data_IF_104830014254
#
_entry.id   IF_104830014254
#
_cell.length_a   1.000
_cell.length_b   1.000
_cell.length_c   1.000
_cell.angle_alpha   90.00
_cell.angle_beta   90.00
_cell.angle_gamma   90.00
#
_symmetry.space_group_name_H-M   'P 1'
#
loop_
_entity.id
_entity.type
_entity.pdbx_description
1 polymer ?
#
# COMPACT_ATOMS: atom_id res chain seq x y z
N UNK A 1 14.46 -5.50 23.06
CA UNK A 1 14.53 -4.00 23.53
C UNK A 1 12.88 -3.49 22.36
N UNK A 2 11.98 -3.28 23.08
CA UNK A 2 11.12 -2.40 22.72
C UNK A 2 11.61 -1.02 22.51
N UNK A 3 11.35 -0.54 21.04
CA UNK A 3 12.17 0.54 20.99
C UNK A 3 10.84 1.83 21.50
N UNK A 4 11.38 2.93 21.44
CA UNK A 4 11.01 3.78 22.65
C UNK A 4 9.48 4.81 21.95
N UNK A 5 8.15 3.48 21.84
CA UNK A 5 7.23 4.44 20.98
C UNK A 5 7.14 5.77 21.90
N UNK A 6 7.73 5.88 22.68
CA UNK A 6 7.05 7.53 23.48
C UNK A 6 8.30 8.65 22.53
N UNK A 7 9.39 8.14 22.83
CA UNK A 7 9.89 9.05 21.82
C UNK A 7 9.53 9.32 20.37
N UNK A 8 9.00 8.81 19.69
CA UNK A 8 8.51 8.89 18.50
C UNK A 8 7.49 9.48 18.42
N UNK A 9 6.28 9.50 19.39
CA UNK A 9 5.28 10.33 19.95
C UNK A 9 5.52 11.53 19.89
N UNK A 10 6.60 11.82 20.76
CA UNK A 10 6.89 13.19 21.43
C UNK A 10 8.06 13.56 20.27
N UNK A 11 8.60 13.30 19.22
CA UNK A 11 9.12 13.63 18.20
C UNK A 11 8.54 14.00 17.08
N UNK A 12 7.15 13.19 16.93
CA UNK A 12 5.70 13.55 16.33
C UNK A 12 4.79 14.90 16.41
N UNK A 13 4.43 14.94 18.22
CA UNK A 13 4.33 15.73 18.76
C UNK A 13 5.01 17.34 18.29
N UNK A 14 6.23 17.44 18.82
CA UNK A 14 6.94 18.48 18.58
C UNK A 14 7.00 18.86 16.85
N UNK A 15 6.55 18.16 15.62
CA UNK A 15 6.46 17.94 14.65
C UNK A 15 4.92 19.21 14.30
N UNK A 16 4.28 19.15 15.17
CA UNK A 16 3.25 19.91 15.06
C UNK A 16 3.16 21.60 15.10
N UNK A 17 4.29 22.11 15.47
CA UNK A 17 4.85 23.17 15.73
C UNK A 17 5.53 23.81 14.64
N UNK A 18 6.09 23.06 13.52
CA UNK A 18 6.26 24.13 12.60
C UNK A 18 7.66 22.77 12.01
N UNK A 19 6.73 22.77 10.00
CA UNK A 19 7.10 21.96 9.10
C UNK A 19 8.48 20.83 9.13
N UNK A 20 7.35 19.54 9.46
CA UNK A 20 8.30 18.06 9.48
C UNK A 20 8.95 17.79 8.29
N UNK A 21 10.48 17.93 8.26
CA UNK A 21 10.78 17.14 7.20
C UNK A 21 10.93 15.69 7.06
N UNK A 22 10.05 16.24 6.02
CA UNK A 22 10.08 14.76 4.99
C UNK A 22 10.90 13.57 5.10
N UNK A 23 11.96 14.06 5.18
CA UNK A 23 13.61 12.95 4.87
C UNK A 23 13.44 12.43 6.62
N UNK A 24 13.71 13.75 7.81
CA UNK A 24 13.74 13.20 9.05
C UNK A 24 12.91 11.80 9.24
N UNK A 25 11.00 12.41 8.68
CA UNK A 25 10.28 10.98 8.91
C UNK A 25 10.91 9.59 8.15
N UNK A 26 11.17 9.83 6.82
CA UNK A 26 11.52 8.85 6.36
C UNK A 26 13.04 7.69 7.09
N UNK A 27 13.73 8.61 7.60
CA UNK A 27 14.76 8.25 8.41
C UNK A 27 14.34 7.52 9.50
N UNK A 28 13.58 7.97 10.00
CA UNK A 28 12.88 7.18 11.33
C UNK A 28 12.00 6.33 11.31
N UNK A 29 11.39 6.07 9.96
CA UNK A 29 10.26 5.16 9.55
C UNK A 29 10.72 4.20 8.54
N UNK A 30 12.31 4.21 8.66
CA UNK A 30 13.02 3.46 7.46
C UNK A 30 12.77 1.70 7.76
N UNK A 31 12.96 1.00 9.14
CA UNK A 31 12.99 0.19 9.15
C UNK A 31 10.90 -0.24 9.17
N UNK A 32 10.23 0.26 9.14
CA UNK A 32 8.80 0.09 8.42
C UNK A 32 8.61 0.35 7.32
N UNK A 33 9.11 1.18 6.52
CA UNK A 33 9.21 1.34 5.18
C UNK A 33 9.12 0.22 4.27
N UNK A 34 10.85 -0.29 4.87
CA UNK A 34 11.67 -1.76 4.25
C UNK A 34 11.24 -2.91 4.26
N UNK A 35 10.32 -2.99 5.49
CA UNK A 35 9.08 -4.28 5.31
C UNK A 35 7.94 -4.32 4.59
N UNK A 36 7.58 -2.88 4.68
CA UNK A 36 6.33 -2.49 3.87
C UNK A 36 6.76 -3.02 2.24
N UNK A 37 8.15 -2.25 1.86
CA UNK A 37 8.62 -2.73 0.47
C UNK A 37 8.68 -4.16 0.83
N UNK A 38 9.45 -4.64 1.28
CA UNK A 38 9.62 -6.29 1.77
C UNK A 38 8.36 -7.28 1.29
N UNK A 39 6.94 -7.31 1.85
CA UNK A 39 6.31 -7.60 1.83
C UNK A 39 6.17 -7.47 0.23
N UNK A 40 6.21 -6.26 -0.15
CA UNK A 40 5.41 -5.93 -2.09
C UNK A 40 6.58 -7.55 -2.72
N UNK A 41 7.56 -7.05 -2.33
CA UNK A 41 8.90 -8.33 -3.45
C UNK A 41 8.73 -9.29 -2.76
N UNK A 42 7.92 -9.63 -2.07
CA UNK A 42 7.96 -11.65 -1.03
C UNK A 42 7.45 -12.16 -2.21
N UNK A 43 6.40 -12.04 -2.92
CA UNK A 43 6.13 -12.54 -3.85
C UNK A 43 6.43 -12.63 -5.03
N UNK A 44 7.20 -11.60 -5.60
CA UNK A 44 7.68 -11.67 -7.08
C UNK A 44 8.86 -12.69 -7.33
N UNK A 45 8.59 -13.37 -8.65
CA UNK A 45 9.92 -14.14 -9.37
C UNK A 45 11.30 -13.19 -9.17
N UNK A 46 12.10 -14.50 -8.99
CA UNK A 46 13.11 -14.03 -8.89
C UNK A 46 13.82 -13.20 -9.99
N UNK A 47 13.43 -13.02 -10.80
CA UNK A 47 13.39 -12.53 -12.15
C UNK A 47 12.97 -11.11 -12.62
N UNK A 48 12.51 -10.26 -11.13
CA UNK A 48 11.73 -9.16 -11.21
C UNK A 48 12.47 -8.07 -11.46
N UNK A 49 12.47 -7.24 -12.35
CA UNK A 49 14.07 -6.01 -12.07
C UNK A 49 13.84 -4.96 -11.16
N UNK A 50 12.58 -5.06 -10.68
CA UNK A 50 12.54 -3.79 -9.16
C UNK A 50 13.11 -4.34 -8.01
N UNK A 51 13.72 -3.94 -7.15
CA UNK A 51 13.76 -5.20 -5.30
C UNK A 51 13.11 -3.96 -4.76
N UNK A 52 13.10 -4.58 -3.50
CA UNK A 52 12.55 -4.21 -2.29
C UNK A 52 13.03 -2.34 -2.41
N UNK A 53 14.40 -2.52 -2.02
CA UNK A 53 15.77 -1.40 -2.27
C UNK A 53 15.09 -0.28 -3.25
N UNK A 54 14.76 -0.96 -4.42
CA UNK A 54 14.66 -0.22 -5.78
C UNK A 54 13.16 0.51 -5.08
N UNK A 55 11.90 -0.07 -4.72
CA UNK A 55 10.58 0.07 -4.72
C UNK A 55 11.07 1.36 -3.65
N UNK A 56 11.76 1.62 -2.42
CA UNK A 56 11.80 2.43 -1.03
C UNK A 56 12.42 3.31 -1.53
N UNK A 57 13.48 3.51 -2.78
CA UNK A 57 14.21 4.45 -2.88
C UNK A 57 13.41 5.59 -3.88
N UNK A 58 12.69 4.68 -4.90
CA UNK A 58 11.17 5.61 -5.80
C UNK A 58 10.98 6.27 -5.03
N UNK A 59 10.27 5.56 -3.97
CA UNK A 59 8.85 5.94 -2.78
C UNK A 59 9.88 7.23 -2.19
N UNK A 60 10.83 7.13 -1.68
CA UNK A 60 11.69 8.40 -0.92
C UNK A 60 11.81 9.69 -1.92
N UNK A 61 11.95 9.34 -3.27
CA UNK A 61 12.38 10.90 -4.07
C UNK A 61 10.69 11.30 -4.21
N UNK A 62 10.03 10.45 -4.43
CA UNK A 62 8.41 11.13 -4.42
C UNK A 62 8.54 11.65 -2.86
N UNK A 63 7.98 10.71 -1.78
CA UNK A 63 7.58 11.46 -0.69
C UNK A 63 8.53 13.04 -0.11
N UNK A 64 9.78 12.65 -0.51
CA UNK A 64 10.70 14.09 0.16
C UNK A 64 10.66 15.30 -0.66
N UNK A 65 10.40 15.33 -2.53
CA UNK A 65 9.81 16.15 -2.77
C UNK A 65 8.47 16.85 -2.73
N UNK A 66 7.13 16.19 -1.40
CA UNK A 66 6.43 16.68 -1.06
C UNK A 66 6.24 17.54 0.34
N UNK A 67 7.15 18.65 -0.36
CA UNK A 67 7.33 19.72 0.91
C UNK A 67 6.06 20.67 1.28
N UNK A 68 4.97 20.45 0.88
CA UNK A 68 4.00 20.89 0.62
C UNK A 68 2.72 19.97 1.39
N UNK A 69 3.02 18.82 2.25
CA UNK A 69 2.01 17.81 2.89
C UNK A 69 2.59 18.29 4.39
N UNK A 70 1.12 18.44 4.96
CA UNK A 70 1.04 18.68 6.24
C UNK A 70 0.83 17.32 7.11
N UNK A 71 2.12 16.79 7.74
CA UNK A 71 1.81 15.27 8.26
C UNK A 71 1.87 15.09 9.48
N UNK A 72 0.54 14.44 9.57
CA UNK A 72 -0.58 14.31 10.41
C UNK A 72 -0.24 13.33 11.50
N UNK A 73 1.11 12.76 11.50
CA UNK A 73 1.99 12.09 12.31
C UNK A 73 2.01 10.75 11.79
N UNK A 74 2.93 9.57 12.35
CA UNK A 74 3.08 8.16 11.85
C UNK A 74 2.58 7.31 11.07
N UNK A 75 1.34 7.05 11.11
CA UNK A 75 0.02 6.01 10.73
C UNK A 75 -0.45 7.13 9.26
N UNK A 76 -0.12 8.15 9.23
CA UNK A 76 -0.35 9.13 8.21
C UNK A 76 0.34 9.32 7.13
N UNK A 77 1.57 9.61 7.61
CA UNK A 77 3.04 9.25 6.47
C UNK A 77 3.21 8.01 6.19
N UNK A 78 3.28 6.53 6.77
CA UNK A 78 2.84 5.48 6.57
C UNK A 78 2.29 4.76 5.69
N UNK A 79 0.92 5.65 5.52
CA UNK A 79 -0.68 5.70 4.69
C UNK A 79 -0.34 6.23 3.40
N UNK A 80 0.29 7.50 3.07
CA UNK A 80 0.82 8.16 1.91
C UNK A 80 1.76 6.86 1.13
N UNK A 81 2.92 6.54 2.14
CA UNK A 81 3.83 5.86 1.87
C UNK A 81 3.49 4.63 1.26
N UNK A 82 2.56 4.16 1.46
CA UNK A 82 1.99 2.97 1.12
C UNK A 82 1.15 3.01 -0.09
N UNK A 83 0.35 4.47 -0.46
CA UNK A 83 0.23 4.90 -1.90
C UNK A 83 1.20 5.24 -2.87
N UNK A 84 2.23 5.57 -2.50
CA UNK A 84 3.33 6.26 -3.34
C UNK A 84 3.44 4.84 -4.10
N UNK A 85 4.09 3.73 -3.02
CA UNK A 85 4.92 2.66 -3.28
C UNK A 85 3.63 2.02 -4.03
N UNK A 86 2.28 1.81 -3.82
CA UNK A 86 1.54 1.49 -4.92
C UNK A 86 1.14 1.97 -6.43
N UNK A 87 1.55 3.34 -6.25
CA UNK A 87 1.49 4.14 -7.56
C UNK A 87 2.72 3.49 -8.22
N UNK A 88 3.80 3.57 -7.98
CA UNK A 88 5.45 3.02 -8.24
C UNK A 88 4.93 1.27 -8.85
N UNK A 89 4.58 0.54 -8.57
CA UNK A 89 4.51 -0.84 -8.64
C UNK A 89 3.57 -1.01 -9.71
N UNK A 90 2.34 -0.35 -9.80
CA UNK A 90 1.42 -0.04 -11.01
C UNK A 90 2.07 0.13 -12.31
N UNK A 91 2.56 1.51 -12.31
CA UNK A 91 3.28 1.81 -13.26
C UNK A 91 4.32 1.17 -13.80
N UNK A 92 5.22 0.13 -12.45
CA UNK A 92 6.17 -0.73 -13.20
C UNK A 92 5.60 -1.74 -13.84
N UNK A 93 4.31 -2.51 -13.29
CA UNK A 93 3.69 -3.13 -14.20
C UNK A 93 3.14 -3.04 -15.50
N UNK A 94 2.73 -1.68 -15.24
CA UNK A 94 2.61 -1.37 -16.94
C UNK A 94 3.28 -0.59 -18.07
N UNK A 95 4.43 -0.77 -17.36
CA UNK A 95 5.33 -0.74 -17.97
C UNK A 95 6.46 -2.21 -19.09
N UNK A 96 6.08 -2.90 -18.01
CA UNK A 96 7.03 -4.66 -17.87
C UNK A 96 5.87 -5.08 -19.19
N UNK A 97 4.31 -4.78 -19.16
CA UNK A 97 3.36 -5.83 -19.73
C UNK A 97 3.56 -5.15 -21.57
N UNK A 98 3.46 -3.49 -21.45
CA UNK A 98 3.98 -2.84 -22.75
C UNK A 98 5.20 -3.90 -23.23
N UNK A 99 6.32 -4.25 -22.68
CA UNK A 99 6.90 -4.95 -23.35
C UNK A 99 7.23 -6.20 -23.69
N UNK A 100 6.37 -6.86 -23.09
CA UNK A 100 6.02 -7.92 -23.32
C UNK A 100 4.79 -8.29 -24.47
N UNK A 101 4.55 -7.29 -25.67
CA UNK A 101 3.73 -7.68 -26.26
C UNK A 101 4.23 -8.45 -27.28
N UNK A 102 3.02 -10.10 -27.02
CA UNK A 102 3.65 -11.00 -27.92
C UNK A 102 2.95 -12.76 -26.80
N UNK A 103 2.71 -12.18 -25.27
CA UNK A 103 2.94 -12.98 -24.62
C UNK A 103 1.64 -13.82 -24.45
N UNK A 104 1.16 -14.99 -24.29
CA UNK A 104 -0.19 -15.59 -24.15
C UNK A 104 -0.59 -15.14 -22.27
N UNK A 105 -2.04 -14.69 -22.47
CA UNK A 105 -3.06 -14.17 -21.53
C UNK A 105 -2.54 -15.78 -20.64
N UNK A 106 -2.25 -15.63 -19.22
CA UNK A 106 -2.14 -16.44 -18.42
C UNK A 106 -3.65 -16.19 -17.28
N UNK A 107 -4.08 -17.16 -17.23
CA UNK A 107 -5.59 -17.16 -16.23
C UNK A 107 -4.88 -17.09 -15.06
N UNK A 108 -5.21 -16.36 -14.42
CA UNK A 108 -4.82 -16.00 -13.38
C UNK A 108 -5.61 -16.71 -11.86
N UNK A 109 -5.47 -17.77 -11.49
CA UNK A 109 -6.14 -18.62 -10.75
C UNK A 109 -6.30 -17.45 -9.07
N UNK A 110 -7.32 -17.03 -8.99
CA UNK A 110 -7.92 -16.25 -7.39
C UNK A 110 -8.35 -17.24 -6.35
N UNK A 111 -6.85 -17.42 -5.69
CA UNK A 111 -7.37 -17.96 -4.49
C UNK A 111 -7.50 -16.83 -3.40
N UNK A 112 -8.15 -17.81 -2.09
CA UNK A 112 -8.82 -16.32 -1.36
C UNK A 112 -6.72 -16.13 -0.26
N UNK A 113 -5.96 -17.18 -0.27
CA UNK A 113 -4.57 -17.19 -0.07
C UNK A 113 -3.83 -15.61 -0.42
N UNK A 114 -4.43 -14.82 -1.64
CA UNK A 114 -3.40 -13.29 -2.31
C UNK A 114 -3.81 -12.50 -1.52
N UNK A 115 -5.41 -12.14 -1.18
CA UNK A 115 -5.55 -11.31 -0.03
C UNK A 115 -4.99 -11.11 1.23
N UNK A 116 -4.53 -11.92 1.45
CA UNK A 116 -2.88 -12.32 2.92
C UNK A 116 -1.87 -12.01 2.00
N UNK A 117 -1.63 -12.48 1.21
CA UNK A 117 -0.06 -12.68 0.65
C UNK A 117 0.26 -11.77 -0.17
N UNK A 118 -0.65 -10.78 -0.55
CA UNK A 118 0.20 -9.58 -1.91
C UNK A 118 0.32 -10.36 -3.55
N UNK A 119 0.52 -9.12 -4.25
CA UNK A 119 0.40 -9.85 -5.64
C UNK A 119 1.48 -10.21 -6.24
N UNK A 120 1.20 -11.63 -6.58
CA UNK A 120 2.52 -12.46 -6.98
C UNK A 120 3.48 -12.45 -8.41
N UNK A 121 2.69 -11.41 -9.25
CA UNK A 121 2.46 -11.00 -11.25
C UNK A 121 2.31 -9.44 -11.20
N UNK A 122 3.07 -9.13 -12.33
CA UNK A 122 2.46 -7.79 -12.67
C UNK A 122 1.02 -7.86 -13.07
N UNK A 123 0.33 -9.07 -13.80
CA UNK A 123 -1.26 -9.27 -13.66
C UNK A 123 -1.61 -8.98 -12.97
N UNK A 124 -1.41 -9.64 -11.78
CA UNK A 124 -2.01 -9.99 -10.37
C UNK A 124 -2.04 -7.83 -10.03
N UNK A 125 -1.24 -7.41 -10.08
CA UNK A 125 -0.86 -5.87 -9.47
C UNK A 125 -2.02 -5.16 -10.31
N UNK A 126 -2.04 -5.12 -11.87
CA UNK A 126 -3.03 -4.40 -12.69
C UNK A 126 -4.52 -4.81 -12.24
N UNK A 127 -4.87 -5.82 -12.12
CA UNK A 127 -6.09 -6.66 -11.57
C UNK A 127 -6.95 -6.02 -10.26
N UNK A 128 -5.77 -5.78 -9.09
CA UNK A 128 -6.03 -5.73 -7.92
C UNK A 128 -6.34 -3.65 -8.33
N UNK A 129 -5.33 -3.03 -9.20
CA UNK A 129 -5.32 -1.97 -9.26
C UNK A 129 -6.97 -1.33 -9.86
N UNK A 130 -7.45 -2.44 -10.80
CA UNK A 130 -8.41 -1.76 -11.52
C UNK A 130 -9.52 -2.03 -10.84
N UNK A 131 -9.78 -2.98 -9.79
CA UNK A 131 -10.56 -3.39 -8.23
C UNK A 131 -10.58 -1.83 -7.79
N UNK A 132 -9.26 -1.62 -6.87
CA UNK A 132 -9.25 -0.28 -6.00
C UNK A 132 -9.60 1.03 -7.19
N UNK A 133 -9.26 1.16 -8.62
CA UNK A 133 -10.20 2.37 -9.21
C UNK A 133 -11.66 2.26 -9.00
N UNK A 134 -11.98 1.11 -9.27
CA UNK A 134 -13.45 1.12 -9.32
C UNK A 134 -14.02 1.52 -8.20
N UNK A 135 -13.89 0.60 -6.77
CA UNK A 135 -14.08 1.05 -5.42
C UNK A 135 -13.96 2.53 -5.36
N UNK A 136 -12.78 2.95 -5.65
CA UNK A 136 -12.62 4.72 -5.32
C UNK A 136 -13.68 5.21 -5.87
N UNK A 137 -14.12 4.89 -7.01
CA UNK A 137 -15.31 5.62 -7.54
C UNK A 137 -16.29 5.70 -6.97
N UNK A 138 -16.44 4.16 -6.02
CA UNK A 138 -17.71 3.95 -5.01
C UNK A 138 -17.57 4.50 -3.41
N UNK A 139 -16.72 4.11 -3.28
CA UNK A 139 -16.33 4.84 -1.92
C UNK A 139 -14.85 4.93 -1.90
N UNK A 140 -14.26 6.25 -1.72
CA UNK A 140 -13.20 6.41 -1.51
C UNK A 140 -12.18 6.03 -0.13
N UNK A 141 -13.43 6.42 0.75
CA UNK A 141 -13.14 4.99 2.14
C UNK A 141 -12.85 3.67 1.93
N UNK A 142 -13.44 3.41 1.61
CA UNK A 142 -13.03 1.61 1.58
C UNK A 142 -11.91 1.34 0.67
N UNK A 143 -12.01 2.08 -0.29
CA UNK A 143 -10.14 2.06 -1.57
C UNK A 143 -9.30 2.47 -0.43
N UNK A 144 -9.49 3.53 0.39
CA UNK A 144 -8.25 3.78 1.63
C UNK A 144 -7.84 3.00 1.99
N UNK A 145 -8.90 1.97 2.54
CA UNK A 145 -8.92 1.01 3.54
C UNK A 145 -8.07 -0.37 2.95
N UNK A 146 -8.90 -0.27 1.69
CA UNK A 146 -8.04 -1.45 0.86
C UNK A 146 -6.53 -1.15 0.91
N UNK A 147 -5.95 -0.19 0.58
CA UNK A 147 -4.58 0.36 0.31
C UNK A 147 -4.15 0.26 1.47
N UNK A 148 -4.37 1.01 2.41
CA UNK A 148 -3.77 0.70 3.89
C UNK A 148 -3.77 -0.90 4.18
N UNK A 149 -4.71 -1.32 4.24
CA UNK A 149 -4.42 -3.07 4.36
C UNK A 149 -3.88 -3.98 3.86
N UNK A 150 -3.63 -3.95 2.25
CA UNK A 150 -3.22 -4.82 1.09
C UNK A 150 -1.86 -4.10 0.62
N UNK A 151 -1.73 -2.56 0.60
CA UNK A 151 -0.14 -2.17 0.53
C UNK A 151 0.34 -1.76 1.89
N UNK A 152 -0.32 -1.27 2.64
CA UNK A 152 0.38 -1.10 4.13
C UNK A 152 0.84 -1.84 4.76
N UNK A 153 -0.12 -2.48 4.96
CA UNK A 153 0.17 -4.12 6.07
C UNK A 153 -0.47 -3.39 7.34
N UNK A 154 -1.03 -2.53 7.59
CA UNK A 154 -1.58 -1.87 8.90
C UNK A 154 -2.39 -2.98 9.28
N UNK A 155 -2.46 -3.01 10.64
CA UNK A 155 -3.63 -3.38 11.33
C UNK A 155 -5.36 -2.77 11.47
N UNK A 156 -5.59 -4.02 12.07
CA UNK A 156 -7.56 -2.98 11.68
C UNK A 156 -7.27 -2.12 13.08
N UNK A 157 -7.12 -1.70 13.99
CA UNK A 157 -6.55 -0.41 14.62
C UNK A 157 -6.09 0.55 14.27
N UNK A 158 -5.11 0.48 13.20
CA UNK A 158 -3.79 1.37 12.70
C UNK A 158 -5.29 1.93 11.83
N UNK A 159 -5.75 1.50 11.20
CA UNK A 159 -6.77 1.92 10.20
C UNK A 159 -8.13 2.42 11.00
N UNK A 160 -8.53 2.26 12.31
CA UNK A 160 -9.28 2.84 12.74
C UNK A 160 -8.90 4.10 13.63
N UNK A 161 -7.62 4.06 13.99
CA UNK A 161 -7.58 5.19 14.62
C UNK A 161 -7.09 6.19 13.56
N UNK A 162 -6.66 6.13 12.42
CA UNK A 162 -6.50 6.68 10.84
C UNK A 162 -7.22 7.15 10.81
N UNK A 163 -8.73 6.89 10.37
CA UNK A 163 -10.23 6.89 10.14
C UNK A 163 -10.81 7.69 11.61
N UNK A 164 -10.41 8.08 12.61
CA UNK A 164 -10.86 8.16 13.98
C UNK A 164 -12.36 7.10 13.51
N UNK A 165 -12.15 6.11 13.65
CA UNK A 165 -13.36 4.96 14.01
C UNK A 165 -13.48 4.21 14.92
N UNK A 166 -14.23 3.61 15.18
CA UNK A 166 -14.01 1.94 16.01
C UNK A 166 -13.52 0.95 15.16
N UNK A 167 -12.89 0.00 15.68
CA UNK A 167 -12.13 -0.78 15.38
C UNK A 167 -13.01 -1.99 14.71
N UNK A 168 -14.17 -2.14 15.54
CA UNK A 168 -15.39 -2.63 15.08
C UNK A 168 -16.02 -2.64 13.84
N UNK A 169 -15.96 -1.12 13.63
CA UNK A 169 -16.70 -0.53 12.19
C UNK A 169 -15.74 -0.79 11.16
N UNK A 170 -14.45 -0.75 11.46
CA UNK A 170 -13.30 -1.23 10.60
C UNK A 170 -13.60 -2.82 10.21
N UNK A 171 -13.14 -3.74 10.98
CA UNK A 171 -13.50 -4.82 10.81
C UNK A 171 -14.99 -5.61 9.97
N UNK A 172 -15.98 -4.64 10.47
CA UNK A 172 -17.23 -4.67 9.31
C UNK A 172 -17.38 -4.78 8.10
N UNK A 173 -16.69 -2.87 7.82
CA UNK A 173 -16.52 -2.24 6.07
C UNK A 173 -15.10 -3.58 5.59
N UNK A 174 -14.46 -3.97 6.02
CA UNK A 174 -13.43 -5.17 5.37
C UNK A 174 -13.85 -6.45 4.95
N UNK A 175 -14.73 -6.76 5.85
CA UNK A 175 -15.62 -8.29 5.46
C UNK A 175 -16.62 -7.78 3.91
N UNK A 176 -17.19 -6.37 4.37
CA UNK A 176 -17.76 -6.13 2.88
C UNK A 176 -17.05 -6.02 2.05
N UNK A 177 -15.65 -5.33 1.72
CA UNK A 177 -14.52 -4.79 0.93
C UNK A 177 -14.56 -6.46 0.62
N UNK A 178 -14.10 -7.26 1.28
CA UNK A 178 -13.47 -8.61 0.95
C UNK A 178 -14.42 -9.42 -0.26
N UNK A 179 -16.09 -9.18 0.57
CA UNK A 179 -16.42 -9.66 -0.49
C UNK A 179 -17.23 -9.33 -1.67
N UNK A 180 -16.74 -7.80 -1.89
CA UNK A 180 -17.01 -7.09 -2.99
C UNK A 180 -15.78 -7.51 -4.16
N UNK A 181 -14.52 -7.40 -3.65
CA UNK A 181 -13.30 -7.71 -4.29
C UNK A 181 -13.34 -9.26 -5.08
N UNK A 182 -13.65 -10.25 -4.18
CA UNK A 182 -14.80 -11.13 -4.92
C UNK A 182 -14.99 -11.55 -6.22
N UNK A 183 -15.77 -10.46 -5.56
CA UNK A 183 -17.09 -10.36 -6.82
C UNK A 183 -16.55 -9.83 -8.22
N UNK A 184 -15.63 -8.83 -7.75
CA UNK A 184 -14.93 -8.14 -9.22
C UNK A 184 -14.47 -8.84 -9.42
N UNK A 185 -13.16 -9.46 -8.74
CA UNK A 185 -11.62 -10.13 -9.29
C UNK A 185 -12.69 -11.14 -10.26
N UNK A 186 -13.35 -12.04 -9.61
CA UNK A 186 -13.89 -12.99 -10.34
C UNK A 186 -14.34 -12.80 -11.60
N UNK A 187 -15.17 -11.40 -12.08
CA UNK A 187 -15.47 -10.66 -13.47
C UNK A 187 -14.20 -10.40 -14.32
N UNK A 188 -13.42 -9.78 -13.70
CA UNK A 188 -12.50 -9.29 -14.53
C UNK A 188 -11.41 -10.64 -15.15
N UNK A 189 -11.70 -11.58 -13.99
CA UNK A 189 -10.30 -13.02 -14.59
C UNK A 189 -10.86 -13.75 -16.14
N UNK A 190 -12.43 -13.31 -15.77
CA UNK A 190 -13.65 -13.74 -16.85
C UNK A 190 -13.05 -13.47 -18.47
N UNK A 191 -12.43 -11.80 -18.20
CA UNK A 191 -12.47 -11.53 -19.40
C UNK A 191 -11.25 -11.57 -20.25
#
# INVERSE_FOLDING_TARGET
MPADTNNLTQTLLNLVEGKVDSKKLFEELYPELREMAHRYMRYENKDHTMQATGLLHEAYVKLVDQSKVDWQGRTHFLAVSAQAMRRILVDHARAKLRNKRGGDKQKVKLDEAWMSMGPEKEEHVLLIEDAIEQLEKLDPIQAQIVVMRFYGGFSMQDVADHLGWSKRKVEAEWTAIKAWLRSVLSELVKQ
#
